data_IF_718645479730
#
_entry.id   IF_718645479730
#
_cell.length_a   1.000
_cell.length_b   1.000
_cell.length_c   1.000
_cell.angle_alpha   90.00
_cell.angle_beta   90.00
_cell.angle_gamma   90.00
#
_symmetry.space_group_name_H-M   'P 1'
#
loop_
_entity.id
_entity.type
_entity.pdbx_description
1 polymer ?
#
# COMPACT_ATOMS: atom_id res chain seq x y z
N UNK A 1 -19.07 3.42 -7.04
CA UNK A 1 -18.58 1.90 -6.39
C UNK A 1 -17.61 2.31 -5.76
N UNK A 2 -16.56 1.58 -4.62
CA UNK A 2 -15.76 2.08 -3.86
C UNK A 2 -14.96 0.42 -3.94
N UNK A 3 -13.88 0.32 -4.24
CA UNK A 3 -12.61 -0.84 -4.42
C UNK A 3 -12.12 -0.99 -3.45
N UNK A 4 -11.98 -2.14 -2.41
CA UNK A 4 -11.40 -2.31 -1.48
C UNK A 4 -10.05 -3.61 -2.19
N UNK A 5 -8.50 -3.20 -2.05
CA UNK A 5 -7.73 -3.63 -2.60
C UNK A 5 -6.87 -3.88 -1.33
N UNK A 6 -6.45 -5.26 -1.22
CA UNK A 6 -5.65 -6.37 0.30
C UNK A 6 -5.08 -7.03 -0.35
N UNK A 7 -3.38 -7.08 0.13
CA UNK A 7 -2.43 -7.97 -0.57
C UNK A 7 -2.47 -9.37 0.83
N UNK A 8 -2.71 -10.26 0.09
CA UNK A 8 -2.53 -10.98 -1.23
C UNK A 8 -3.43 -11.32 -2.01
N UNK A 9 -5.00 -10.79 -1.93
CA UNK A 9 -5.92 -11.14 -3.03
C UNK A 9 -5.97 -10.41 -4.23
N UNK A 10 -4.89 -9.38 -4.03
CA UNK A 10 -4.67 -8.46 -5.46
C UNK A 10 -2.85 -8.31 -5.28
N UNK A 11 -2.60 -8.90 -6.32
CA UNK A 11 -0.55 -9.00 -6.39
C UNK A 11 -0.56 -7.20 -7.18
N UNK A 12 -0.10 -6.82 -6.13
CA UNK A 12 0.41 -5.66 -6.39
C UNK A 12 1.70 -5.12 -7.52
N UNK A 13 1.53 -4.42 -8.41
CA UNK A 13 3.36 -4.36 -8.97
C UNK A 13 4.00 -3.33 -8.42
N UNK A 14 5.36 -3.04 -8.34
CA UNK A 14 5.58 -2.45 -7.49
C UNK A 14 5.46 -0.91 -8.59
N UNK A 15 5.18 -0.64 -9.44
CA UNK A 15 4.79 0.75 -9.86
C UNK A 15 3.32 1.13 -9.09
N UNK A 16 2.72 0.66 -8.90
CA UNK A 16 1.23 0.28 -7.91
C UNK A 16 1.57 0.75 -6.61
N UNK A 17 2.59 0.00 -5.90
CA UNK A 17 2.85 0.39 -4.70
C UNK A 17 3.60 1.47 -4.66
N UNK A 18 4.65 2.24 -5.31
CA UNK A 18 5.07 3.27 -5.66
C UNK A 18 3.67 4.14 -5.71
N UNK A 19 3.09 3.77 -6.20
CA UNK A 19 2.21 5.13 -6.62
C UNK A 19 1.42 5.25 -5.57
N UNK A 20 0.76 4.51 -4.69
CA UNK A 20 -0.30 4.53 -3.93
C UNK A 20 0.32 4.77 -2.50
N UNK A 21 2.12 3.98 -2.37
CA UNK A 21 1.85 4.96 -0.91
C UNK A 21 2.77 6.35 -1.14
N UNK A 22 3.33 6.79 -2.37
CA UNK A 22 3.60 8.32 -2.71
C UNK A 22 2.31 8.85 -2.71
N UNK A 23 1.25 8.53 -2.88
CA UNK A 23 -0.36 9.09 -2.94
C UNK A 23 -0.14 9.78 -1.15
N UNK A 24 0.04 8.10 -0.91
CA UNK A 24 -0.60 8.70 0.93
C UNK A 24 0.47 9.78 1.43
N UNK A 25 1.90 9.35 1.32
CA UNK A 25 2.71 10.25 1.63
C UNK A 25 2.67 11.68 1.40
N UNK A 26 1.92 12.04 0.33
CA UNK A 26 1.94 13.82 0.00
C UNK A 26 0.48 14.17 0.44
N UNK A 27 0.05 13.30 1.23
CA UNK A 27 -0.74 13.93 2.03
C UNK A 27 -0.14 14.38 3.43
N UNK A 28 0.77 13.88 4.06
CA UNK A 28 1.34 14.06 5.10
C UNK A 28 2.97 14.80 5.48
N UNK A 29 3.70 14.24 3.90
CA UNK A 29 5.16 14.45 3.69
C UNK A 29 5.69 14.94 2.61
N UNK A 30 5.30 16.05 1.86
CA UNK A 30 5.60 15.77 0.64
C UNK A 30 7.30 15.84 -0.10
N UNK A 31 8.19 15.38 0.69
CA UNK A 31 9.46 15.79 0.70
C UNK A 31 9.54 13.99 0.80
N UNK A 32 9.13 13.10 1.62
CA UNK A 32 8.64 11.97 0.90
C UNK A 32 8.78 11.25 0.53
N UNK A 33 9.34 11.15 -1.07
CA UNK A 33 9.17 10.37 -2.08
C UNK A 33 9.71 8.97 -2.28
N UNK A 34 8.76 8.35 -2.39
CA UNK A 34 9.34 6.81 -2.89
C UNK A 34 10.32 6.80 -3.56
N UNK A 35 11.31 5.73 -3.81
CA UNK A 35 12.43 5.55 -4.64
C UNK A 35 12.07 3.84 -4.83
N UNK A 36 13.06 3.73 -6.15
CA UNK A 36 12.24 2.05 -6.40
C UNK A 36 12.82 1.04 -5.56
N UNK A 37 14.17 1.53 -4.86
CA UNK A 37 14.25 0.41 -4.20
C UNK A 37 13.72 0.27 -2.93
N UNK A 38 13.36 1.56 -2.09
CA UNK A 38 11.81 1.33 -0.85
C UNK A 38 11.00 0.09 -1.35
N UNK A 39 10.08 0.56 -2.78
CA UNK A 39 9.07 0.09 -3.64
C UNK A 39 9.55 -1.41 -3.34
N UNK A 40 10.81 -1.81 -4.12
CA UNK A 40 10.93 -3.22 -3.92
C UNK A 40 11.24 -3.71 -2.82
N UNK A 41 11.50 -3.24 -1.59
CA UNK A 41 11.79 -3.61 -0.33
C UNK A 41 10.10 -4.06 0.29
N UNK A 42 9.48 -2.69 -0.27
CA UNK A 42 7.97 -3.40 0.02
C UNK A 42 7.11 -4.66 -0.56
N UNK A 43 7.38 -4.60 -1.43
CA UNK A 43 7.11 -5.60 -2.47
C UNK A 43 7.61 -7.03 -2.09
N UNK A 44 8.99 -6.87 -1.65
CA UNK A 44 9.42 -8.06 -1.12
C UNK A 44 9.33 -8.17 0.51
N UNK A 45 8.57 -7.96 0.87
CA UNK A 45 7.93 -7.88 2.65
C UNK A 45 6.08 -8.18 2.24
N UNK A 46 5.44 -7.71 1.20
CA UNK A 46 4.28 -8.29 1.14
C UNK A 46 4.54 -9.26 0.61
N UNK A 47 4.86 -9.96 -0.45
CA UNK A 47 5.53 -11.05 -0.52
C UNK A 47 5.74 -12.25 -0.20
N UNK A 48 6.57 -12.14 1.04
CA UNK A 48 6.78 -12.82 2.44
C UNK A 48 6.16 -12.64 3.60
N UNK A 49 4.99 -12.12 3.67
CA UNK A 49 3.99 -12.14 4.18
C UNK A 49 3.72 -11.31 5.15
N UNK A 50 4.96 -10.37 5.55
CA UNK A 50 5.49 -9.81 6.90
C UNK A 50 4.84 -8.18 6.63
N UNK A 51 4.12 -7.90 5.74
CA UNK A 51 3.52 -6.70 5.45
C UNK A 51 2.42 -6.95 4.75
N UNK A 52 1.39 -6.27 4.96
CA UNK A 52 -0.11 -6.21 4.17
C UNK A 52 -0.74 -4.58 3.53
N UNK A 53 -0.50 -4.53 2.32
CA UNK A 53 -1.34 -3.09 1.79
C UNK A 53 -2.63 -3.33 1.34
N UNK A 54 -3.25 -1.94 1.84
CA UNK A 54 -4.80 -1.92 2.04
C UNK A 54 -4.83 -0.40 1.32
N UNK A 55 -5.31 -0.76 -0.18
CA UNK A 55 -5.79 0.33 -0.89
C UNK A 55 -7.19 0.59 -0.77
N UNK A 56 -7.72 1.57 -0.48
CA UNK A 56 -9.45 1.80 -0.86
C UNK A 56 -9.30 3.43 -2.33
N UNK A 57 -9.58 2.15 -3.44
CA UNK A 57 -10.03 3.07 -4.69
C UNK A 57 -11.63 3.48 -4.83
N UNK A 58 -11.91 4.94 -4.35
CA UNK A 58 -12.97 5.56 -4.27
C UNK A 58 -13.24 5.57 -5.77
N UNK A 59 -14.79 5.48 -6.53
CA UNK A 59 -14.93 6.01 -8.13
C UNK A 59 -14.06 7.16 -8.40
N UNK A 60 -13.33 7.99 -7.67
CA UNK A 60 -12.39 9.00 -8.42
C UNK A 60 -11.32 9.12 -6.99
N UNK A 61 -10.36 8.75 -7.52
CA UNK A 61 -8.70 8.82 -6.92
C UNK A 61 -9.14 7.63 -5.53
N UNK A 62 -7.71 7.50 -5.27
CA UNK A 62 -7.18 6.58 -3.92
C UNK A 62 -7.86 7.72 -2.41
N UNK A 63 -8.79 7.26 -1.41
CA UNK A 63 -9.11 7.77 -0.14
C UNK A 63 -8.26 7.58 1.19
N UNK A 64 -7.71 6.08 1.54
CA UNK A 64 -7.04 5.97 2.43
C UNK A 64 -6.57 4.78 1.63
N UNK A 65 -4.98 4.70 2.38
CA UNK A 65 -3.89 3.71 2.02
C UNK A 65 -2.88 3.20 3.14
N UNK A 66 -3.34 2.26 4.22
CA UNK A 66 -3.03 1.69 5.18
C UNK A 66 -2.03 0.17 5.12
N UNK A 67 -0.93 0.53 5.64
CA UNK A 67 0.56 -0.41 5.69
C UNK A 67 0.55 -1.10 7.25
N UNK A 68 -0.07 -2.10 7.06
CA UNK A 68 -0.07 -2.85 8.54
C UNK A 68 1.11 -3.80 8.41
N UNK A 69 1.95 -3.81 10.32
CA UNK A 69 2.81 -4.62 10.50
C UNK A 69 2.42 -5.82 10.64
N UNK A 70 1.55 -6.24 10.61
CA UNK A 70 0.61 -7.53 11.32
C UNK A 70 -1.03 -7.74 11.31
N UNK A 71 -1.04 -9.22 11.40
CA UNK A 71 -2.04 -8.98 11.67
C UNK A 71 -2.85 -9.57 13.25
N UNK A 72 -3.71 -8.88 14.17
CA UNK A 72 -4.19 -9.52 15.10
C UNK A 72 -5.44 -10.14 15.65
N UNK A 73 -5.85 -11.79 15.71
CA UNK A 73 -7.06 -11.86 16.14
C UNK A 73 -7.74 -11.13 17.44
N UNK A 74 -8.29 -10.68 17.36
CA UNK A 74 -8.84 -10.25 19.17
C UNK A 74 -10.84 -10.81 19.09
N UNK A 75 -10.33 -12.25 20.18
CA UNK A 75 -11.21 -13.12 20.60
C UNK A 75 -12.60 -12.11 21.23
#
# INVERSE_FOLDING_TARGET
MSRLLISPSHAFTPDEIRAYVNWAHSQHDYRAAMTDEKAQTIDAAIAAKKSILFVLEPSVGAEVVAVCHGIQEID
#
